data_IF_777900158089
#
_entry.id   IF_777900158089
#
_cell.length_a   1.000
_cell.length_b   1.000
_cell.length_c   1.000
_cell.angle_alpha   90.00
_cell.angle_beta   90.00
_cell.angle_gamma   90.00
#
_symmetry.space_group_name_H-M   'P 1'
#
loop_
_entity.id
_entity.type
_entity.pdbx_description
1 polymer ?
#
# COMPACT_ATOMS: atom_id res chain seq x y z
N UNK A 1 -6.33 -9.09 14.23
CA UNK A 1 -8.23 -9.86 14.45
C UNK A 1 -9.23 -9.18 13.68
N UNK A 2 -9.13 -7.83 12.72
CA UNK A 2 -10.76 -7.56 12.71
C UNK A 2 -11.05 -8.38 11.07
N UNK A 3 -9.98 -9.05 10.39
CA UNK A 3 -10.10 -8.93 9.17
C UNK A 3 -10.98 -10.30 9.54
N UNK A 4 -10.53 -11.66 9.93
CA UNK A 4 -11.02 -12.96 10.20
C UNK A 4 -12.49 -12.71 10.87
N UNK A 5 -13.04 -11.65 11.21
CA UNK A 5 -14.61 -11.18 11.72
C UNK A 5 -15.63 -10.81 10.75
N UNK A 6 -14.48 -10.66 9.54
CA UNK A 6 -15.38 -9.88 8.26
C UNK A 6 -15.01 -11.23 7.39
N UNK A 7 -14.38 -11.79 7.28
CA UNK A 7 -13.67 -12.77 5.76
C UNK A 7 -13.46 -14.23 6.78
N UNK A 8 -13.41 -15.30 5.80
CA UNK A 8 -13.27 -16.44 6.15
C UNK A 8 -11.98 -16.56 6.14
N UNK A 9 -11.10 -15.55 5.84
CA UNK A 9 -9.51 -15.93 5.04
C UNK A 9 -8.66 -16.19 6.53
N UNK A 10 -8.43 -17.16 6.36
CA UNK A 10 -7.01 -17.45 7.48
C UNK A 10 -5.63 -16.66 7.56
N UNK A 11 -5.83 -15.40 8.38
CA UNK A 11 -4.66 -15.04 8.57
C UNK A 11 -3.57 -15.32 9.47
N UNK A 12 -2.37 -15.50 8.82
CA UNK A 12 -1.23 -15.33 10.13
C UNK A 12 -0.57 -14.11 10.45
N UNK A 13 -0.54 -13.79 11.58
CA UNK A 13 -0.69 -12.53 12.21
C UNK A 13 1.28 -12.84 12.46
N UNK A 14 1.86 -13.41 12.20
CA UNK A 14 3.19 -13.10 12.00
C UNK A 14 3.59 -12.16 10.81
N UNK A 15 4.64 -11.49 11.61
CA UNK A 15 5.08 -10.58 10.40
C UNK A 15 6.31 -11.15 9.96
N UNK A 16 6.87 -11.44 8.60
CA UNK A 16 7.82 -12.52 8.34
C UNK A 16 8.61 -11.07 7.98
N UNK A 17 10.04 -11.11 8.29
CA UNK A 17 11.41 -9.86 7.91
C UNK A 17 11.36 -10.72 6.58
N UNK A 18 11.29 -10.42 5.41
CA UNK A 18 11.51 -10.85 4.33
C UNK A 18 12.88 -10.30 3.36
N UNK A 19 14.29 -10.89 3.61
CA UNK A 19 15.23 -10.44 2.64
C UNK A 19 14.96 -10.66 1.32
N UNK A 20 15.17 -9.60 0.48
CA UNK A 20 14.72 -10.14 -1.08
C UNK A 20 15.75 -11.02 -2.05
N UNK A 21 16.90 -11.26 -1.26
CA UNK A 21 18.19 -11.90 -1.99
C UNK A 21 17.84 -13.64 -1.29
N UNK A 22 17.69 -13.85 0.05
CA UNK A 22 17.77 -15.18 0.76
C UNK A 22 16.00 -15.87 0.59
N UNK A 23 15.39 -14.88 0.92
CA UNK A 23 14.04 -15.77 0.63
C UNK A 23 13.32 -15.63 -0.62
N UNK A 24 12.60 -17.29 -0.51
CA UNK A 24 11.61 -17.26 -2.01
C UNK A 24 10.53 -16.73 -2.24
N UNK A 25 10.37 -15.45 -2.94
CA UNK A 25 9.50 -14.86 -2.44
C UNK A 25 8.27 -14.89 -3.38
N UNK A 26 8.31 -16.09 -3.94
CA UNK A 26 6.94 -16.62 -4.67
C UNK A 26 6.45 -17.17 -3.63
N UNK A 27 6.79 -17.34 -2.92
CA UNK A 27 5.79 -18.26 -1.67
C UNK A 27 4.98 -17.14 -1.00
N UNK A 28 5.16 -15.90 -1.14
CA UNK A 28 4.40 -14.55 -0.87
C UNK A 28 3.24 -14.25 -1.85
N UNK A 29 2.27 -14.05 -1.15
CA UNK A 29 0.96 -13.58 -2.34
C UNK A 29 1.08 -12.18 -2.82
N UNK A 30 1.63 -11.15 -1.52
CA UNK A 30 2.09 -9.79 -1.75
C UNK A 30 3.04 -9.63 -0.88
N UNK A 31 3.94 -8.53 -0.71
CA UNK A 31 5.26 -8.29 -0.02
C UNK A 31 4.21 -6.85 0.44
N UNK A 32 4.78 -6.11 1.65
CA UNK A 32 4.64 -5.45 2.01
C UNK A 32 6.21 -4.18 2.97
N UNK A 33 5.53 -3.40 2.41
CA UNK A 33 6.66 -2.31 2.71
C UNK A 33 6.22 -1.09 3.22
N UNK A 34 7.01 -0.74 4.34
CA UNK A 34 6.32 0.54 5.24
C UNK A 34 7.63 0.98 5.92
N UNK A 35 7.99 2.67 6.01
CA UNK A 35 9.14 3.12 6.26
C UNK A 35 8.42 4.76 6.59
N UNK A 36 9.89 5.99 7.17
CA UNK A 36 9.37 6.82 8.03
C UNK A 36 10.66 8.00 7.22
N UNK A 37 11.72 7.40 6.06
CA UNK A 37 12.57 7.88 5.78
C UNK A 37 13.30 7.03 4.32
N UNK A 38 14.36 7.49 4.11
CA UNK A 38 15.04 7.39 2.89
C UNK A 38 15.58 6.08 2.71
N UNK A 39 15.51 5.68 1.82
CA UNK A 39 15.33 4.18 1.60
C UNK A 39 16.28 4.10 0.07
N UNK A 40 17.27 2.78 -0.26
CA UNK A 40 17.52 2.41 -1.65
C UNK A 40 17.35 0.73 -1.63
N UNK A 41 17.05 0.37 -2.58
CA UNK A 41 17.41 -1.30 -3.14
C UNK A 41 18.96 -1.13 -4.13
N UNK A 42 19.70 -2.26 -3.43
CA UNK A 42 20.76 -3.09 -4.46
C UNK A 42 19.87 -3.28 -5.95
N UNK A 43 21.04 -3.40 -6.47
CA UNK A 43 20.53 -4.28 -7.99
C UNK A 43 20.26 -5.46 -7.86
N UNK A 44 20.94 -6.38 -7.39
CA UNK A 44 19.85 -7.47 -6.62
C UNK A 44 18.99 -7.22 -6.31
N UNK A 45 18.09 -6.46 -5.61
CA UNK A 45 17.07 -6.23 -4.77
C UNK A 45 15.87 -5.69 -5.92
N UNK A 46 16.53 -5.00 -6.56
CA UNK A 46 15.98 -4.37 -7.36
C UNK A 46 15.36 -5.57 -8.55
N UNK A 47 16.35 -6.27 -9.32
CA UNK A 47 16.30 -7.94 -9.99
C UNK A 47 15.01 -8.43 -9.53
N UNK A 48 15.23 -9.20 -7.71
CA UNK A 48 14.23 -9.56 -7.48
C UNK A 48 13.09 -9.41 -7.48
N UNK A 49 12.65 -7.92 -7.46
CA UNK A 49 11.32 -7.22 -6.94
C UNK A 49 10.91 -7.14 -8.49
N UNK A 50 11.73 -6.78 -9.89
CA UNK A 50 11.47 -7.21 -10.84
C UNK A 50 10.88 -8.27 -11.46
N UNK A 51 11.64 -9.34 -10.77
CA UNK A 51 10.96 -10.94 -11.48
C UNK A 51 10.00 -11.23 -10.56
N UNK A 52 9.47 -10.91 -9.15
CA UNK A 52 8.16 -11.45 -8.24
C UNK A 52 7.09 -10.72 -8.86
N UNK A 53 7.61 -9.34 -9.26
CA UNK A 53 6.56 -8.09 -10.18
C UNK A 53 5.32 -8.97 -11.68
N UNK A 54 6.64 -9.08 -11.92
CA UNK A 54 6.63 -9.45 -13.25
C UNK A 54 5.40 -11.45 -13.30
N UNK A 55 6.24 -11.99 -12.18
CA UNK A 55 5.67 -13.46 -11.61
C UNK A 55 3.86 -13.44 -11.16
N UNK A 56 4.09 -12.42 -10.95
CA UNK A 56 1.98 -11.62 -10.44
C UNK A 56 2.48 -11.55 -8.81
N UNK A 57 3.14 -11.60 -8.96
CA UNK A 57 3.55 -10.86 -6.87
C UNK A 57 2.61 -9.65 -7.09
N UNK A 58 2.24 -8.84 -5.58
CA UNK A 58 1.77 -7.61 -5.64
C UNK A 58 2.92 -6.84 -4.69
N UNK A 59 3.27 -5.66 -4.80
CA UNK A 59 3.80 -5.05 -3.64
C UNK A 59 2.87 -4.04 -2.84
N UNK A 60 2.10 -3.97 -1.88
CA UNK A 60 1.89 -3.16 -0.79
C UNK A 60 2.77 -1.87 -0.29
N UNK A 61 2.81 -0.76 -0.69
CA UNK A 61 3.35 -0.07 0.07
C UNK A 61 2.11 1.26 0.76
N UNK A 62 3.07 1.85 2.37
CA UNK A 62 2.81 2.85 2.92
C UNK A 62 3.37 3.68 3.64
N UNK A 63 3.20 4.65 3.87
CA UNK A 63 4.13 5.80 3.80
C UNK A 63 3.55 6.69 5.46
N UNK A 64 4.58 5.81 6.37
CA UNK A 64 4.12 5.90 7.17
C UNK A 64 4.18 7.52 8.07
N UNK A 65 3.54 8.08 8.86
CA UNK A 65 3.18 9.41 8.74
C UNK A 65 2.85 10.88 7.89
N UNK A 66 2.96 9.69 6.05
CA UNK A 66 2.66 10.66 5.34
C UNK A 66 4.02 11.73 5.04
N UNK A 67 5.29 11.27 5.07
CA UNK A 67 6.41 12.17 5.48
C UNK A 67 6.99 12.04 3.20
N UNK A 68 7.92 13.54 3.46
CA UNK A 68 7.98 13.43 2.06
C UNK A 68 9.34 12.61 1.49
N UNK A 69 10.07 12.61 2.58
CA UNK A 69 11.59 12.06 2.12
C UNK A 69 11.09 10.53 1.83
N UNK A 70 10.21 9.56 2.49
CA UNK A 70 9.82 8.49 2.18
C UNK A 70 9.16 8.30 1.03
N UNK A 71 8.37 9.26 0.77
CA UNK A 71 7.38 9.46 -0.79
C UNK A 71 8.48 9.29 -2.20
N UNK A 72 9.29 10.31 -1.54
CA UNK A 72 10.80 10.84 -2.71
C UNK A 72 11.52 9.61 -3.10
N UNK A 73 11.90 8.76 -2.09
CA UNK A 73 12.44 7.43 -1.76
C UNK A 73 11.45 6.17 -3.06
N UNK A 74 10.46 6.04 -2.29
CA UNK A 74 9.75 5.22 -3.10
C UNK A 74 9.37 5.54 -4.87
N UNK A 75 9.16 6.72 -4.83
CA UNK A 75 9.29 7.46 -6.19
C UNK A 75 10.11 6.93 -6.93
N UNK A 76 11.45 6.99 -6.48
CA UNK A 76 13.01 6.59 -6.98
C UNK A 76 13.49 5.27 -7.43
N UNK A 77 12.66 4.73 -6.11
CA UNK A 77 12.80 3.03 -6.12
C UNK A 77 12.20 2.37 -7.06
N UNK A 78 10.76 3.20 -6.87
CA UNK A 78 9.84 2.27 -8.27
C UNK A 78 10.36 2.52 -9.88
N UNK A 79 10.35 3.64 -9.63
CA UNK A 79 11.39 4.04 -11.47
C UNK A 79 12.80 3.18 -11.75
N UNK A 80 13.47 2.85 -10.36
CA UNK A 80 14.57 1.64 -10.83
C UNK A 80 14.18 0.43 -10.89
N UNK A 81 12.99 -0.06 -10.18
CA UNK A 81 12.35 -1.37 -10.64
C UNK A 81 11.53 -1.44 -11.68
N UNK A 82 10.33 -0.54 -12.00
CA UNK A 82 9.79 -0.68 -13.11
C UNK A 82 9.79 0.53 -14.13
N UNK A 83 10.91 1.28 -14.82
CA UNK A 83 11.71 2.14 -15.44
C UNK A 83 10.46 2.53 -16.65
N UNK A 84 9.93 1.97 -17.05
CA UNK A 84 8.91 1.69 -17.94
C UNK A 84 7.58 1.93 -17.96
N UNK A 85 7.11 2.00 -16.39
CA UNK A 85 5.99 1.75 -15.61
C UNK A 85 5.45 3.19 -15.10
N UNK A 86 4.41 4.07 -14.65
CA UNK A 86 4.22 5.43 -14.35
C UNK A 86 3.13 4.67 -12.87
N UNK A 87 3.65 5.08 -12.06
CA UNK A 87 2.83 5.57 -11.06
C UNK A 87 1.44 6.12 -10.89
N UNK A 88 0.67 5.72 -10.76
CA UNK A 88 -0.60 6.74 -11.28
C UNK A 88 -1.60 6.73 -10.09
N UNK A 89 -2.62 7.34 -10.46
CA UNK A 89 -3.54 7.60 -9.48
C UNK A 89 -4.77 6.30 -9.49
N UNK A 90 -5.03 5.15 -8.69
CA UNK A 90 -5.82 3.99 -8.86
C UNK A 90 -7.29 4.99 -8.91
N UNK A 91 -8.39 5.20 -10.26
CA UNK A 91 -9.64 5.09 -10.14
C UNK A 91 -10.23 4.89 -8.86
N UNK A 92 -11.47 6.28 -8.37
CA UNK A 92 -12.63 5.72 -7.50
C UNK A 92 -13.12 4.97 -7.53
N UNK A 93 -13.40 4.78 -8.90
CA UNK A 93 -14.51 3.54 -9.53
C UNK A 93 -13.67 1.88 -9.12
N UNK A 94 -12.15 2.03 -9.19
CA UNK A 94 -12.21 0.49 -9.11
C UNK A 94 -12.23 -0.26 -8.09
N UNK A 95 -12.18 -1.77 -8.66
CA UNK A 95 -12.58 -2.69 -7.40
C UNK A 95 -12.16 -2.97 -6.57
N UNK A 96 -10.83 -2.54 -6.03
CA UNK A 96 -10.03 -2.45 -4.94
C UNK A 96 -10.89 -1.40 -4.37
N UNK A 97 -11.63 -0.61 -4.52
CA UNK A 97 -12.47 0.18 -3.38
C UNK A 97 -13.24 -0.36 -2.76
N UNK A 98 -14.19 -1.35 -3.74
CA UNK A 98 -15.53 -2.37 -3.11
C UNK A 98 -15.09 -3.45 -2.97
N UNK A 99 -14.30 -4.24 -2.67
CA UNK A 99 -14.17 -5.68 -2.99
C UNK A 99 -14.39 -6.11 -1.21
N UNK A 100 -14.63 -5.64 -0.40
CA UNK A 100 -15.38 -6.10 0.56
C UNK A 100 -16.38 -4.84 1.32
N UNK A 101 -15.92 -3.72 1.72
CA UNK A 101 -16.69 -2.66 1.98
C UNK A 101 -16.62 -1.61 0.73
N UNK A 102 -17.64 -0.97 0.31
CA UNK A 102 -17.95 0.54 -0.45
C UNK A 102 -17.24 1.78 0.60
N UNK A 103 -16.15 1.82 -0.29
CA UNK A 103 -15.59 2.95 0.43
C UNK A 103 -15.11 3.85 -0.97
N UNK A 104 -16.42 4.89 -0.92
CA UNK A 104 -16.36 5.76 -1.66
C UNK A 104 -15.89 6.65 -1.20
N UNK A 105 -15.50 7.46 0.24
CA UNK A 105 -15.20 8.15 1.11
C UNK A 105 -14.46 8.24 2.26
N UNK A 106 -13.10 8.18 2.69
CA UNK A 106 -12.59 8.44 3.27
C UNK A 106 -12.41 9.46 4.40
N UNK A 107 -12.26 9.00 5.86
CA UNK A 107 -11.66 10.18 6.55
C UNK A 107 -10.18 10.58 6.92
N UNK A 108 -9.54 11.70 6.82
CA UNK A 108 -7.89 11.88 6.68
C UNK A 108 -8.12 12.59 7.92
N UNK A 109 -6.69 12.30 8.95
CA UNK A 109 -6.46 13.05 9.74
C UNK A 109 -6.66 14.83 9.86
N UNK A 110 -6.85 15.46 10.61
CA UNK A 110 -6.76 16.75 10.57
C UNK A 110 -5.33 17.81 9.90
N UNK A 111 -4.56 17.22 10.03
CA UNK A 111 -3.07 17.89 9.35
C UNK A 111 -3.03 17.48 7.87
N UNK A 112 -3.53 16.12 7.29
CA UNK A 112 -3.65 16.19 5.58
C UNK A 112 -4.79 16.57 5.29
N UNK A 113 -5.80 17.01 5.95
CA UNK A 113 -6.82 17.35 5.13
C UNK A 113 -7.00 18.57 5.37
N UNK A 114 -6.58 19.54 5.91
CA UNK A 114 -5.80 21.03 6.13
C UNK A 114 -4.83 21.43 5.01
N UNK A 115 -3.99 20.00 4.74
CA UNK A 115 -2.56 20.62 3.88
C UNK A 115 -3.44 20.04 2.33
N UNK A 116 -4.02 19.13 1.99
CA UNK A 116 -4.65 18.24 1.20
C UNK A 116 -5.86 18.50 0.87
N UNK A 117 -7.20 19.64 0.87
CA UNK A 117 -8.23 19.72 0.69
C UNK A 117 -8.86 19.36 -0.78
N UNK A 118 -8.06 19.87 -1.54
CA UNK A 118 -8.28 18.93 -3.05
C UNK A 118 -8.29 17.51 -3.21
N UNK A 119 -7.85 16.41 -2.11
CA UNK A 119 -8.44 15.20 -1.72
C UNK A 119 -9.70 14.89 -1.84
N UNK A 120 -10.58 15.66 -0.64
CA UNK A 120 -12.19 16.09 -0.97
C UNK A 120 -13.09 14.75 -0.44
N UNK A 121 -12.03 14.24 0.58
CA UNK A 121 -12.51 12.63 1.24
C UNK A 121 -12.88 11.61 0.31
N UNK A 122 -12.23 11.76 -0.72
CA UNK A 122 -11.87 10.99 -1.93
C UNK A 122 -11.15 9.45 -1.26
N UNK A 123 -10.71 8.31 -1.48
CA UNK A 123 -9.51 7.53 -1.15
C UNK A 123 -9.13 7.86 -2.23
N UNK A 124 -7.45 7.67 -1.87
CA UNK A 124 -6.21 8.13 -2.27
C UNK A 124 -4.98 7.61 -2.63
N UNK A 125 -5.04 6.29 -3.86
CA UNK A 125 -4.22 5.16 -3.52
C UNK A 125 -3.59 5.52 -4.99
N UNK A 126 -2.16 5.44 -5.23
CA UNK A 126 -1.31 5.01 -6.43
C UNK A 126 -1.08 3.80 -6.75
N UNK A 127 -1.24 3.41 -8.02
CA UNK A 127 -0.53 2.06 -8.66
C UNK A 127 -0.12 1.81 -9.53
N UNK A 128 0.80 0.83 -9.82
CA UNK A 128 1.15 0.40 -11.22
C UNK A 128 0.54 -1.33 -11.77
N UNK A 129 0.40 -1.20 -12.94
CA UNK A 129 -0.12 -2.45 -12.90
C UNK A 129 0.82 -2.67 -14.69
N UNK A 130 0.63 -4.01 -14.23
CA UNK A 130 1.18 -4.90 -15.68
C UNK A 130 0.59 -6.29 -16.12
N UNK A 131 0.54 -6.13 -16.95
CA UNK A 131 -0.53 -6.63 -17.87
C UNK A 131 -2.03 -6.81 -17.68
N UNK A 132 -2.22 -5.88 -17.28
CA UNK A 132 -3.74 -5.74 -17.04
C UNK A 132 -4.44 -5.51 -15.48
N UNK A 133 -3.20 -6.03 -14.67
CA UNK A 133 -3.40 -6.46 -13.62
C UNK A 133 -2.64 -5.42 -12.42
N UNK A 134 -3.14 -4.91 -11.35
CA UNK A 134 -2.74 -4.24 -10.36
C UNK A 134 -1.61 -4.59 -9.46
N UNK A 135 -0.66 -4.68 -9.89
CA UNK A 135 0.69 -5.04 -9.11
C UNK A 135 1.90 -4.22 -8.26
N UNK A 136 1.58 -3.63 -7.98
CA UNK A 136 1.76 -1.99 -7.02
C UNK A 136 1.00 -1.18 -6.84
N UNK A 137 0.78 -1.29 -5.40
CA UNK A 137 -0.59 -0.44 -4.16
C UNK A 137 0.13 0.40 -3.53
N UNK A 138 0.37 1.49 -3.54
CA UNK A 138 1.08 2.65 -2.70
C UNK A 138 0.09 3.78 -1.95
N UNK A 139 -0.29 3.64 -0.70
CA UNK A 139 -0.96 4.87 -0.22
C UNK A 139 0.36 6.07 0.23
N UNK A 140 0.37 7.08 -0.59
CA UNK A 140 1.05 8.01 0.04
C UNK A 140 0.93 8.73 1.39
N UNK A 141 -0.04 8.29 2.29
CA UNK A 141 -0.69 8.75 2.88
C UNK A 141 -0.80 7.45 4.47
N UNK A 142 -0.39 7.69 5.46
CA UNK A 142 -0.29 6.75 6.44
C UNK A 142 -1.84 5.40 6.90
N UNK A 143 -1.87 4.67 6.76
CA UNK A 143 -2.79 3.66 6.96
C UNK A 143 -2.66 2.91 8.10
N UNK A 144 -1.07 3.04 8.35
CA UNK A 144 -0.98 1.89 9.52
C UNK A 144 -1.39 2.12 11.16
N UNK A 145 -1.38 4.18 11.08
CA UNK A 145 -1.58 4.43 12.18
C UNK A 145 -3.25 4.23 12.57
N UNK A 146 -3.78 4.48 11.57
CA UNK A 146 -5.29 3.87 11.77
C UNK A 146 -5.46 2.58 11.49
N UNK A 147 -4.92 1.92 11.39
CA UNK A 147 -4.94 0.14 11.65
C UNK A 147 -4.62 -0.06 13.22
N UNK A 148 -3.75 0.55 13.22
CA UNK A 148 -3.26 0.25 15.08
C UNK A 148 -3.64 1.03 15.94
N UNK A 149 -4.80 2.15 15.43
CA UNK A 149 -5.37 2.77 16.49
C UNK A 149 -4.98 4.26 17.28
N UNK A 150 -3.21 4.39 16.76
CA UNK A 150 -2.38 5.22 17.22
C UNK A 150 -2.75 6.37 16.24
N UNK A 151 -2.68 7.75 17.40
CA UNK A 151 -2.73 8.78 16.67
C UNK A 151 -1.74 9.77 17.14
N UNK A 152 -0.55 10.36 15.99
CA UNK A 152 0.48 11.21 15.73
C UNK A 152 -0.10 12.57 15.54
N UNK A 153 0.07 13.87 16.30
CA UNK A 153 -0.31 14.86 16.26
C UNK A 153 0.03 15.63 14.47
N UNK A 154 1.07 15.05 13.77
CA UNK A 154 1.47 15.50 12.51
C UNK A 154 1.12 14.87 11.72
N UNK A 155 0.73 13.27 11.94
CA UNK A 155 0.74 12.18 10.78
C UNK A 155 -0.20 12.77 9.86
N UNK A 156 0.19 12.13 8.75
CA UNK A 156 -1.08 12.69 7.59
C UNK A 156 -1.06 11.18 6.97
N UNK A 157 -2.47 10.99 7.39
CA UNK A 157 -3.15 9.73 7.17
C UNK A 157 -4.52 9.20 7.36
N UNK A 158 -5.02 8.14 7.13
CA UNK A 158 -6.56 7.84 7.06
C UNK A 158 -6.79 7.99 8.72
N UNK A 159 -7.86 7.87 9.26
CA UNK A 159 -8.80 7.87 10.36
C UNK A 159 -8.77 6.25 10.52
N UNK A 160 -8.94 5.98 11.82
CA UNK A 160 -8.80 4.17 11.51
C UNK A 160 -9.99 3.42 10.82
N UNK A 161 -11.09 3.71 10.71
CA UNK A 161 -12.44 3.16 9.81
C UNK A 161 -12.07 3.25 8.95
N UNK A 162 -11.50 3.92 8.06
CA UNK A 162 -11.25 4.60 6.59
C UNK A 162 -9.81 3.34 6.69
N UNK A 163 -8.80 3.68 7.21
CA UNK A 163 -8.03 2.92 7.00
C UNK A 163 -8.10 1.41 7.05
N UNK A 164 -8.58 1.01 8.27
CA UNK A 164 -9.02 -0.37 8.04
C UNK A 164 -10.01 -0.70 7.18
N UNK A 165 -11.05 0.14 6.74
CA UNK A 165 -11.71 -0.51 5.50
C UNK A 165 -10.91 -0.46 4.15
N UNK A 166 -10.12 0.29 3.66
CA UNK A 166 -9.02 -0.06 2.79
C UNK A 166 -8.30 -1.08 2.97
N UNK A 167 -7.54 -0.99 4.12
CA UNK A 167 -6.78 -2.58 4.46
C UNK A 167 -6.88 -3.08 4.04
N UNK A 168 -8.63 -4.04 4.50
CA UNK A 168 -9.37 -5.00 4.32
C UNK A 168 -9.60 -5.58 2.49
N UNK A 169 -9.82 -4.29 2.28
CA UNK A 169 -10.42 -4.01 0.74
C UNK A 169 -9.14 -4.78 0.00
N UNK A 170 -7.98 -4.04 0.16
CA UNK A 170 -6.54 -4.25 -0.51
C UNK A 170 -6.21 -5.91 -0.75
N UNK A 171 -6.16 -5.97 1.13
CA UNK A 171 -6.02 -7.78 1.04
C UNK A 171 -7.35 -8.38 0.57
N UNK A 172 -8.05 -8.27 0.32
CA UNK A 172 -8.86 -8.83 -0.48
C UNK A 172 -9.23 -8.91 -1.67
N UNK A 173 -8.80 -7.99 -2.94
CA UNK A 173 -8.54 -7.52 -3.86
C UNK A 173 -7.06 -8.48 -4.56
N UNK A 174 -6.57 -8.25 -3.51
CA UNK A 174 -4.78 -8.89 -4.03
C UNK A 174 -4.61 -10.30 -3.82
N UNK A 175 -5.90 -10.84 -3.24
CA UNK A 175 -5.77 -12.04 -2.86
C UNK A 175 -7.03 -13.07 -3.51
N UNK A 176 -7.75 -12.06 -4.27
CA UNK A 176 -8.60 -12.58 -5.93
C UNK A 176 -8.63 -12.23 -7.45
N UNK A 177 -7.45 -11.53 -7.25
CA UNK A 177 -7.04 -10.88 -8.78
C UNK A 177 -5.60 -10.96 -8.62
#
# INVERSE_FOLDING_TARGET
>A
MKLRRYTSVRVNLKRIGIDLQEDDLSSYPFLYLTGLDDFSFSQNEIGELQRYLNDGGVLLINNGLGLGTFDAAVRRELNKVLPNMTLQPIPTGHGLYSSLFDVSSVRYSPSLAKSKPELNNQPFLLGVTIDGELRVVYSPYDLEAGWLEVSYPMTKGYESISSQRLGMNMIIYMMTH
#
